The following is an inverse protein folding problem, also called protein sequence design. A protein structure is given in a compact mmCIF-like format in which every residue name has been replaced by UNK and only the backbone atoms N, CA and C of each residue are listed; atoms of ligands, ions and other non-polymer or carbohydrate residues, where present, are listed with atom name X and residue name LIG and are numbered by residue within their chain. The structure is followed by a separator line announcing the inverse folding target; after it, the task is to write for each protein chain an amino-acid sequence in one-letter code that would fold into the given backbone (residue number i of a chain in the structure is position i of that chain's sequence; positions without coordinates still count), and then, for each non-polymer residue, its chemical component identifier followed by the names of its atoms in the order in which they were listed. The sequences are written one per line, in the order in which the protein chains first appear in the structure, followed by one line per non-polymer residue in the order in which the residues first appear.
data_IF_142051068204
#
_entry.id   IF_142051068204
#
_cell.length_a   1.000
_cell.length_b   1.000
_cell.length_c   1.000
_cell.angle_alpha   90.00
_cell.angle_beta   90.00
_cell.angle_gamma   90.00
#
_symmetry.space_group_name_H-M   'P 1'
#
loop_
_entity.id
_entity.type
_entity.pdbx_description
1 polymer ?
#
# COMPACT_ATOMS: atom_id res chain seq x y z
N UNK A 1 -16.10 -1.46 -18.22
CA UNK A 1 -14.74 -1.76 -18.06
C UNK A 1 -14.29 -3.23 -18.79
N UNK A 2 -12.65 -3.17 -19.50
CA UNK A 2 -12.41 -4.90 -20.33
C UNK A 2 -11.72 -5.25 -19.25
N UNK A 3 -12.30 -6.80 -19.08
CA UNK A 3 -11.55 -7.85 -18.37
C UNK A 3 -9.99 -7.96 -18.38
N UNK A 4 -8.92 -6.95 -19.40
CA UNK A 4 -7.65 -6.22 -19.34
C UNK A 4 -7.49 -5.54 -18.17
N UNK A 5 -8.84 -4.48 -18.41
CA UNK A 5 -8.14 -3.37 -17.66
C UNK A 5 -8.37 -3.93 -16.34
N UNK A 6 -9.46 -4.61 -15.75
CA UNK A 6 -9.72 -5.16 -14.41
C UNK A 6 -8.76 -5.35 -13.78
N UNK A 7 -7.78 -6.71 -14.43
CA UNK A 7 -6.59 -7.41 -14.01
C UNK A 7 -5.92 -6.46 -13.81
N UNK A 8 -5.00 -5.60 -14.61
CA UNK A 8 -4.15 -4.48 -14.05
C UNK A 8 -4.43 -3.60 -13.27
N UNK A 9 -5.88 -3.21 -12.70
CA UNK A 9 -6.09 -2.64 -11.59
C UNK A 9 -5.75 -3.52 -10.23
N UNK A 10 -5.93 -4.93 -10.62
CA UNK A 10 -6.14 -5.83 -9.23
C UNK A 10 -4.28 -5.74 -9.31
N UNK A 11 -3.30 -5.78 -10.20
CA UNK A 11 -1.92 -6.07 -9.73
C UNK A 11 -1.86 -4.91 -9.53
N UNK A 12 -2.01 -3.89 -9.76
CA UNK A 12 -1.22 -2.22 -9.31
C UNK A 12 -1.80 -1.96 -7.84
N UNK A 13 -3.42 -2.56 -7.45
CA UNK A 13 -3.55 -2.00 -6.30
C UNK A 13 -2.98 -3.24 -4.93
N UNK A 14 -2.57 -4.18 -5.34
CA UNK A 14 -1.63 -5.02 -4.67
C UNK A 14 -0.20 -4.76 -4.73
N UNK A 15 0.60 -4.52 -5.83
CA UNK A 15 2.00 -3.74 -6.01
C UNK A 15 2.11 -2.62 -4.96
N UNK A 16 0.96 -1.56 -5.59
CA UNK A 16 1.27 0.08 -4.91
C UNK A 16 1.76 -0.44 -3.30
N UNK A 17 0.38 -0.42 -2.35
CA UNK A 17 0.93 -1.02 -0.98
C UNK A 17 1.96 -1.49 -0.54
N UNK A 18 2.45 -2.44 -1.35
CA UNK A 18 4.04 -3.25 -1.44
C UNK A 18 5.39 -2.19 -1.40
N UNK A 19 5.03 -2.07 -2.45
CA UNK A 19 6.22 -0.56 -2.93
C UNK A 19 6.53 0.34 -1.87
N UNK A 20 4.89 1.12 -1.20
CA UNK A 20 5.21 1.73 -0.38
C UNK A 20 5.56 0.92 1.28
N UNK A 21 5.14 -0.24 1.18
CA UNK A 21 5.65 -0.75 3.22
C UNK A 21 7.09 -0.85 2.43
N UNK A 22 8.04 -1.15 1.46
CA UNK A 22 9.76 -1.40 1.26
C UNK A 22 10.15 0.23 1.67
N UNK A 23 9.69 0.97 0.71
CA UNK A 23 9.95 2.47 0.80
C UNK A 23 9.79 2.77 2.29
N UNK A 24 9.00 2.76 3.39
CA UNK A 24 8.77 3.04 4.39
C UNK A 24 9.20 2.65 5.04
N UNK A 25 9.90 1.57 5.70
CA UNK A 25 10.89 0.95 6.01
C UNK A 25 12.27 1.08 5.57
N UNK A 26 12.65 1.53 4.50
CA UNK A 26 13.94 1.69 4.37
C UNK A 26 13.85 3.22 4.94
N UNK A 27 12.86 4.61 4.35
CA UNK A 27 12.79 5.59 5.31
C UNK A 27 13.06 5.32 6.45
N UNK A 28 12.12 4.61 7.39
CA UNK A 28 12.24 4.33 8.83
C UNK A 28 13.53 4.03 9.35
N UNK A 29 14.20 3.76 8.88
CA UNK A 29 15.43 2.73 9.57
C UNK A 29 16.16 4.06 9.30
N UNK A 30 16.11 4.96 8.69
CA UNK A 30 17.38 6.17 8.83
C UNK A 30 17.40 6.98 9.94
N UNK A 31 18.60 7.49 10.06
CA UNK A 31 18.34 8.21 11.98
C UNK A 31 18.25 9.87 11.61
N UNK A 32 17.75 9.94 10.14
CA UNK A 32 17.20 11.45 9.81
C UNK A 32 16.51 11.24 10.14
N UNK A 33 15.78 12.64 10.98
CA UNK A 33 14.26 12.63 11.88
C UNK A 33 12.85 12.77 10.73
N UNK A 34 13.71 14.07 9.70
CA UNK A 34 12.66 13.82 8.62
C UNK A 34 12.53 12.67 7.81
N UNK A 35 13.48 12.22 7.35
CA UNK A 35 13.39 10.18 6.55
C UNK A 35 12.47 9.74 7.66
N UNK A 36 12.07 10.00 9.09
CA UNK A 36 10.85 8.91 9.80
C UNK A 36 10.19 8.91 9.86
N UNK A 37 10.03 10.70 9.72
CA UNK A 37 8.08 10.85 9.91
C UNK A 37 8.01 10.60 8.30
N UNK A 38 8.30 11.12 7.25
CA UNK A 38 8.34 10.02 5.79
C UNK A 38 7.75 8.79 5.67
N UNK A 39 8.90 7.72 6.22
CA UNK A 39 8.92 6.75 6.34
C UNK A 39 7.67 6.03 7.20
N UNK A 40 7.08 6.64 8.30
CA UNK A 40 5.89 6.48 9.33
C UNK A 40 4.92 6.99 8.25
N UNK A 41 4.58 8.04 7.68
CA UNK A 41 3.59 8.13 6.80
C UNK A 41 3.76 7.34 5.61
N UNK A 42 4.63 6.67 5.32
CA UNK A 42 4.41 5.41 4.08
C UNK A 42 4.48 4.48 4.29
N UNK A 43 4.36 4.25 5.63
CA UNK A 43 4.01 2.78 6.38
C UNK A 43 2.63 3.01 6.69
N UNK A 44 1.62 3.68 6.74
CA UNK A 44 0.68 4.42 7.76
C UNK A 44 -0.32 4.21 6.35
N UNK A 45 0.22 4.60 5.06
CA UNK A 45 -0.44 4.51 3.66
C UNK A 45 -0.51 3.29 3.27
N UNK A 46 0.18 2.63 3.61
CA UNK A 46 0.29 1.39 3.19
C UNK A 46 -0.67 0.30 3.78
N UNK A 47 -0.49 0.34 5.12
CA UNK A 47 -1.07 -0.34 5.96
C UNK A 47 -2.73 -0.11 6.05
N UNK A 48 -3.25 1.40 5.46
CA UNK A 48 -4.46 1.74 5.18
C UNK A 48 -4.67 1.13 3.82
N UNK A 49 -4.18 0.94 3.24
CA UNK A 49 -4.65 0.21 1.28
C UNK A 49 -4.39 -1.07 1.83
N UNK A 50 -4.02 -1.26 2.58
CA UNK A 50 -4.27 -3.35 2.84
C UNK A 50 -5.24 -3.38 3.78
N UNK A 51 -5.38 -2.67 4.69
CA UNK A 51 -6.95 -2.71 5.36
C UNK A 51 -8.41 -2.78 4.21
N UNK A 52 -8.13 -1.45 3.58
CA UNK A 52 -9.25 -0.66 2.79
C UNK A 52 -9.20 -1.81 1.55
N UNK A 53 -8.76 -2.77 1.15
CA UNK A 53 -8.18 -3.78 0.10
C UNK A 53 -9.32 -5.19 0.88
N UNK A 54 -8.89 -5.26 1.79
CA UNK A 54 -9.32 -6.46 2.54
C UNK A 54 -10.80 -6.39 2.75
N UNK A 55 -11.12 -4.87 3.14
CA UNK A 55 -12.72 -5.00 3.60
C UNK A 55 -13.44 -4.86 2.68
N UNK A 56 -12.70 -4.16 1.21
CA UNK A 56 -13.41 -4.05 -0.19
C UNK A 56 -13.60 -5.35 -0.54
N UNK A 57 -12.58 -6.42 0.02
CA UNK A 57 -12.46 -8.33 -0.92
C UNK A 57 -13.87 -8.26 0.01
N UNK A 58 -13.41 -8.66 1.22
CA UNK A 58 -14.55 -8.96 2.15
C UNK A 58 -15.91 -8.89 1.96
N UNK A 59 -15.86 -7.55 1.85
CA UNK A 59 -17.56 -6.93 1.15
C UNK A 59 -18.20 -7.22 -0.27
N UNK A 60 -16.97 -7.52 -0.88
CA UNK A 60 -17.08 -8.09 -2.51
C UNK A 60 -17.76 -9.86 -2.45
N UNK A 61 -17.10 -10.47 -1.09
CA UNK A 61 -17.71 -11.87 -1.22
C UNK A 61 -18.61 -12.24 -0.10
N UNK A 62 -19.24 -11.57 0.34
CA UNK A 62 -20.15 -11.67 1.80
C UNK A 62 -21.47 -10.91 0.69
#
# INVERSE_FOLDING_TARGET
MSEGMKILLYIVSFIIPLVGLIVGIIYYTKPEPEYKEVGKICLIIALLAWVVGAICWGAFLL
#
